data_IF_144166121654
#
_entry.id   IF_144166121654
#
_cell.length_a   1.000
_cell.length_b   1.000
_cell.length_c   1.000
_cell.angle_alpha   90.00
_cell.angle_beta   90.00
_cell.angle_gamma   90.00
#
_symmetry.space_group_name_H-M   'P 1'
#
loop_
_entity.id
_entity.type
_entity.pdbx_description
1 polymer ?
#
# COMPACT_ATOMS: atom_id res chain seq x y z
N UNK A 1 29.47 53.39 -2.19
CA UNK A 1 28.24 54.54 -2.26
C UNK A 1 27.87 55.73 -3.32
N UNK A 2 27.99 54.84 -4.73
CA UNK A 2 27.58 55.86 -5.27
C UNK A 2 27.92 54.95 -7.08
N UNK A 3 26.79 54.75 -7.71
CA UNK A 3 26.92 54.12 -8.89
C UNK A 3 27.44 52.43 -9.47
N UNK A 4 26.27 51.78 -9.53
CA UNK A 4 26.46 50.53 -10.75
C UNK A 4 24.73 50.27 -10.93
N UNK A 5 23.70 51.18 -11.26
CA UNK A 5 22.38 50.81 -11.35
C UNK A 5 22.41 51.71 -12.83
N UNK A 6 22.71 51.39 -13.49
CA UNK A 6 22.10 51.50 -15.14
C UNK A 6 22.89 50.51 -16.23
N UNK A 7 21.40 49.42 -16.13
CA UNK A 7 21.67 48.47 -17.35
C UNK A 7 20.58 47.63 -17.65
N UNK A 8 19.38 48.45 -17.56
CA UNK A 8 17.87 47.67 -17.82
C UNK A 8 18.47 46.83 -18.71
N UNK A 9 18.84 45.20 -18.97
CA UNK A 9 18.72 44.01 -19.53
C UNK A 9 16.89 44.37 -19.90
N UNK A 10 16.58 44.67 -21.44
CA UNK A 10 15.19 44.50 -21.58
C UNK A 10 15.22 42.61 -22.21
N UNK A 11 14.37 42.03 -21.07
CA UNK A 11 14.18 40.72 -21.88
C UNK A 11 13.71 40.65 -22.66
N UNK A 12 14.43 40.36 -24.19
CA UNK A 12 14.24 39.67 -24.86
C UNK A 12 12.97 38.72 -25.15
N UNK A 13 12.01 38.60 -25.11
CA UNK A 13 11.35 38.04 -25.92
C UNK A 13 11.31 36.57 -25.49
N UNK A 14 10.18 36.04 -25.04
CA UNK A 14 9.60 34.23 -24.73
C UNK A 14 9.22 34.33 -26.08
N UNK A 15 10.25 33.72 -26.91
CA UNK A 15 9.82 33.33 -28.00
C UNK A 15 8.78 32.14 -28.25
N UNK A 16 7.70 32.35 -27.89
CA UNK A 16 6.21 31.24 -28.10
C UNK A 16 6.56 30.42 -29.32
N UNK A 17 7.23 29.29 -29.48
CA UNK A 17 7.25 28.58 -30.69
C UNK A 17 5.85 28.10 -30.38
N UNK A 18 4.95 28.38 -31.22
CA UNK A 18 3.70 28.06 -31.67
C UNK A 18 4.03 26.27 -31.74
N UNK A 19 3.36 25.45 -31.30
CA UNK A 19 3.51 23.97 -31.85
C UNK A 19 2.25 23.75 -32.70
N UNK A 20 2.46 23.38 -33.79
CA UNK A 20 1.24 23.08 -34.51
C UNK A 20 0.80 21.04 -34.36
N UNK A 21 -0.98 21.56 -34.45
CA UNK A 21 -1.03 20.08 -33.62
C UNK A 21 -0.53 18.72 -34.26
N UNK A 22 0.20 18.80 -35.18
CA UNK A 22 0.97 17.84 -35.79
C UNK A 22 2.25 17.30 -35.14
N UNK A 23 2.79 18.43 -34.50
CA UNK A 23 4.25 18.66 -33.35
C UNK A 23 3.51 18.53 -32.19
N UNK A 24 2.44 18.40 -31.72
CA UNK A 24 1.63 18.00 -30.53
C UNK A 24 1.68 16.90 -30.30
N UNK A 25 0.50 16.40 -31.77
CA UNK A 25 0.30 14.94 -31.66
C UNK A 25 1.43 14.03 -32.00
N UNK A 26 2.46 14.56 -32.48
CA UNK A 26 4.01 13.73 -32.46
C UNK A 26 4.45 13.19 -31.52
N UNK A 27 4.39 14.67 -30.15
CA UNK A 27 5.44 14.94 -29.26
C UNK A 27 4.38 14.10 -28.27
N UNK A 28 3.02 14.07 -28.12
CA UNK A 28 2.40 13.17 -27.15
C UNK A 28 2.70 11.49 -27.39
N UNK A 29 2.64 11.33 -28.61
CA UNK A 29 3.00 9.96 -29.22
C UNK A 29 3.77 8.99 -28.42
N UNK A 30 5.08 10.36 -28.35
CA UNK A 30 6.48 9.64 -27.77
C UNK A 30 6.81 9.24 -26.46
N UNK A 31 6.18 10.55 -25.65
CA UNK A 31 6.08 10.29 -24.41
C UNK A 31 4.95 9.51 -23.11
N UNK A 32 5.57 8.98 -22.25
CA UNK A 32 4.55 8.01 -21.34
C UNK A 32 3.54 8.93 -21.02
N UNK A 33 2.21 8.24 -21.58
CA UNK A 33 0.89 9.03 -20.86
C UNK A 33 0.82 9.03 -19.07
N UNK A 34 0.32 10.25 -19.04
CA UNK A 34 0.43 9.91 -17.64
C UNK A 34 -1.01 9.20 -17.11
N UNK A 35 -1.03 8.09 -15.99
CA UNK A 35 -2.39 6.93 -15.37
C UNK A 35 -2.49 7.70 -14.44
N UNK A 36 -4.12 7.93 -14.11
CA UNK A 36 -4.70 8.33 -12.97
C UNK A 36 -4.21 7.29 -12.02
N UNK A 37 -4.32 7.90 -11.04
CA UNK A 37 -4.44 6.73 -9.29
C UNK A 37 -5.27 5.73 -9.32
N UNK A 38 -4.49 4.42 -8.97
CA UNK A 38 -5.20 3.09 -9.28
C UNK A 38 -6.09 3.60 -7.71
N UNK A 39 -5.72 3.83 -7.14
CA UNK A 39 -6.03 3.70 -5.24
C UNK A 39 -5.18 2.70 -4.29
N UNK A 40 -5.72 1.96 -3.74
CA UNK A 40 -5.80 0.92 -2.85
C UNK A 40 -5.35 -0.82 -3.38
N UNK A 41 -4.63 -1.29 -2.93
CA UNK A 41 -4.52 -2.34 -3.34
C UNK A 41 -4.49 -3.48 -1.97
N UNK A 42 -5.88 -4.26 -2.57
CA UNK A 42 -6.63 -4.94 -1.38
C UNK A 42 -6.72 -6.47 -1.80
N UNK A 43 -6.56 -7.26 -0.85
CA UNK A 43 -6.15 -8.90 -0.96
C UNK A 43 -7.20 -9.46 -0.54
N UNK A 44 -8.44 -10.36 -0.93
CA UNK A 44 -9.24 -11.25 -0.19
C UNK A 44 -8.70 -11.89 0.84
N UNK A 45 -9.03 -11.78 2.34
CA UNK A 45 -8.39 -13.17 3.08
C UNK A 45 -9.17 -13.62 4.08
N UNK A 46 -9.26 -14.64 4.69
CA UNK A 46 -10.37 -15.77 5.89
C UNK A 46 -9.29 -15.79 6.87
N UNK A 47 -9.49 -15.62 8.33
CA UNK A 47 -9.45 -16.33 9.95
C UNK A 47 -9.73 -17.21 9.82
N UNK A 48 -9.26 -18.17 10.79
CA UNK A 48 -10.42 -19.00 11.67
C UNK A 48 -11.73 -19.37 10.59
N UNK A 49 -11.85 -19.23 9.13
CA UNK A 49 -12.92 -19.91 8.19
C UNK A 49 -14.13 -18.59 8.10
N UNK A 50 -13.76 -17.34 8.99
CA UNK A 50 -14.71 -16.20 8.80
C UNK A 50 -13.87 -15.44 7.53
N UNK A 51 -14.66 -14.71 6.75
CA UNK A 51 -14.16 -13.75 5.41
C UNK A 51 -13.93 -12.28 6.29
N UNK A 52 -13.31 -11.80 6.08
CA UNK A 52 -12.95 -10.61 6.80
C UNK A 52 -12.55 -9.56 5.29
N UNK A 53 -13.34 -10.07 4.17
CA UNK A 53 -13.20 -9.10 2.72
C UNK A 53 -12.25 -9.01 2.32
N UNK A 54 -11.23 -7.34 2.36
CA UNK A 54 -10.23 -7.13 1.45
C UNK A 54 -9.66 -5.93 2.93
N UNK A 55 -9.00 -6.87 3.31
CA UNK A 55 -7.90 -5.91 3.83
C UNK A 55 -6.67 -4.92 3.07
N UNK A 56 -6.07 -3.97 3.56
CA UNK A 56 -5.44 -2.84 2.65
C UNK A 56 -3.75 -4.20 2.73
N UNK A 57 -3.47 -3.71 1.74
CA UNK A 57 -2.20 -4.31 1.16
C UNK A 57 -1.15 -2.89 1.22
N UNK A 58 -0.16 -2.63 2.23
CA UNK A 58 0.83 -1.64 2.10
C UNK A 58 1.80 -1.64 2.29
N UNK A 59 2.73 -1.27 1.14
CA UNK A 59 4.22 -1.66 0.79
C UNK A 59 4.98 -0.19 1.82
N UNK A 60 4.28 0.64 2.41
CA UNK A 60 4.70 1.78 3.76
C UNK A 60 5.09 0.58 4.48
N UNK A 61 3.73 0.12 5.22
CA UNK A 61 3.58 -0.49 6.30
C UNK A 61 4.65 -1.60 6.68
N UNK A 62 5.69 -1.32 8.08
CA UNK A 62 6.88 -2.17 8.12
C UNK A 62 5.83 -3.37 9.20
N UNK A 63 4.69 -3.42 9.18
CA UNK A 63 4.17 -4.74 10.50
C UNK A 63 3.06 -4.55 9.84
N UNK A 64 2.13 -5.54 10.02
CA UNK A 64 0.65 -6.34 9.94
C UNK A 64 -0.12 -5.64 11.37
N UNK A 65 -1.61 -5.02 10.79
CA UNK A 65 -2.07 -4.54 11.85
C UNK A 65 -3.55 -5.58 12.08
N UNK A 66 -3.77 -5.70 13.17
CA UNK A 66 -5.35 -5.76 13.54
C UNK A 66 -6.27 -5.32 14.42
N UNK A 67 -7.12 -4.78 14.72
CA UNK A 67 -8.21 -4.35 15.28
C UNK A 67 -8.40 -5.46 16.79
N UNK A 68 -8.55 -4.72 18.12
CA UNK A 68 -9.04 -5.54 19.06
C UNK A 68 -10.56 -5.72 19.06
N UNK A 69 -11.30 -5.50 18.02
CA UNK A 69 -12.65 -6.05 17.62
C UNK A 69 -12.34 -7.59 16.93
N UNK A 70 -11.36 -7.45 15.62
CA UNK A 70 -11.30 -8.70 15.21
C UNK A 70 -10.66 -9.97 16.42
N UNK A 71 -9.67 -9.03 17.22
CA UNK A 71 -8.89 -10.32 18.15
C UNK A 71 -10.68 -10.71 19.29
N UNK A 72 -11.52 -9.63 19.20
CA UNK A 72 -12.60 -10.21 20.04
C UNK A 72 -13.61 -11.13 19.43
N UNK A 73 -13.41 -10.48 18.41
CA UNK A 73 -14.98 -11.42 17.50
C UNK A 73 -13.84 -12.89 17.01
N UNK A 74 -12.71 -13.04 16.71
CA UNK A 74 -12.14 -14.56 16.33
C UNK A 74 -11.89 -15.38 17.69
N UNK A 75 -11.73 -14.53 19.15
CA UNK A 75 -11.52 -15.39 20.48
C UNK A 75 -10.31 -15.85 20.34
N UNK A 76 -9.26 -15.10 19.56
CA UNK A 76 -7.90 -15.19 20.06
C UNK A 76 -7.46 -14.62 21.53
N UNK A 77 -6.96 -15.49 21.78
CA UNK A 77 -6.82 -15.66 23.11
C UNK A 77 -5.77 -14.16 24.50
N UNK A 78 -5.31 -14.20 24.86
CA UNK A 78 -4.44 -13.04 25.60
C UNK A 78 -3.51 -12.67 24.70
N UNK A 79 -3.20 -11.17 24.23
CA UNK A 79 -2.47 -10.51 23.48
C UNK A 79 -1.14 -10.92 24.48
N UNK A 80 0.19 -10.99 23.50
CA UNK A 80 1.52 -10.98 24.18
C UNK A 80 2.01 -9.52 24.49
N UNK A 81 2.50 -9.07 25.44
CA UNK A 81 3.09 -7.73 25.43
C UNK A 81 3.95 -7.38 24.74
N UNK A 82 3.92 -5.85 24.22
CA UNK A 82 4.91 -5.62 23.04
C UNK A 82 5.43 -4.34 23.50
N UNK A 83 6.62 -4.25 23.47
CA UNK A 83 7.64 -2.46 23.69
C UNK A 83 7.58 -2.11 22.57
N UNK A 84 6.97 -1.64 21.40
CA UNK A 84 7.16 -0.93 20.01
C UNK A 84 6.49 0.06 19.99
N UNK A 85 6.56 1.18 19.78
CA UNK A 85 5.75 2.28 19.32
C UNK A 85 5.43 2.40 17.90
N UNK A 86 4.07 2.71 17.06
CA UNK A 86 4.16 2.99 15.97
C UNK A 86 3.88 4.46 15.01
N UNK A 87 4.53 4.88 14.32
CA UNK A 87 4.60 6.14 13.90
C UNK A 87 3.94 6.11 12.35
N UNK A 88 2.91 7.02 12.69
CA UNK A 88 1.44 6.68 11.50
C UNK A 88 2.13 7.72 10.81
N UNK A 89 1.62 7.96 9.57
CA UNK A 89 1.82 8.58 8.47
C UNK A 89 1.44 10.41 8.44
N UNK A 90 0.79 10.82 9.38
CA UNK A 90 0.26 12.05 10.23
C UNK A 90 1.37 12.20 11.27
N UNK A 91 2.40 11.43 10.97
CA UNK A 91 3.35 11.75 12.23
C UNK A 91 3.13 11.28 14.04
N UNK A 92 1.38 11.13 14.07
CA UNK A 92 0.96 10.66 15.79
C UNK A 92 1.71 9.55 15.79
N UNK A 93 2.04 9.15 17.17
CA UNK A 93 2.68 8.07 17.54
C UNK A 93 1.92 7.34 18.46
N UNK A 94 1.64 6.05 18.10
CA UNK A 94 0.21 4.80 18.35
C UNK A 94 1.24 3.45 19.22
N UNK A 95 0.40 3.19 20.62
CA UNK A 95 1.07 1.79 21.16
C UNK A 95 -0.18 0.95 20.90
N UNK A 96 0.50 0.16 20.12
CA UNK A 96 0.06 -1.45 20.19
C UNK A 96 -0.04 -2.16 21.49
N UNK A 97 -1.46 -2.61 21.70
CA UNK A 97 -2.22 -3.16 22.89
C UNK A 97 -1.13 -4.24 23.45
N UNK A 98 -0.53 -4.75 22.14
CA UNK A 98 0.03 -6.10 22.38
C UNK A 98 -0.06 -6.67 20.65
N UNK A 99 0.75 -8.01 20.40
CA UNK A 99 1.28 -8.87 19.88
C UNK A 99 0.44 -10.31 19.69
N UNK A 100 -0.34 -10.68 18.41
CA UNK A 100 -0.69 -11.60 18.63
C UNK A 100 0.22 -12.78 17.58
N UNK A 101 0.61 -14.19 17.79
CA UNK A 101 1.71 -14.62 16.54
C UNK A 101 1.11 -15.41 16.04
N UNK A 102 1.97 -16.24 14.82
CA UNK A 102 1.08 -17.23 14.46
C UNK A 102 -0.25 -17.31 13.65
N UNK A 103 -1.23 -16.67 13.33
CA UNK A 103 -2.52 -16.42 12.93
C UNK A 103 -2.62 -16.91 11.35
N UNK A 104 -3.36 -17.81 11.39
CA UNK A 104 -3.47 -18.09 9.69
C UNK A 104 -4.14 -17.38 9.29
N UNK A 105 -3.48 -17.32 8.59
CA UNK A 105 -4.58 -16.22 7.12
C UNK A 105 -4.67 -17.11 6.33
N UNK A 106 -5.62 -17.29 5.53
CA UNK A 106 -5.73 -17.78 4.31
C UNK A 106 -6.09 -16.78 2.96
N UNK A 107 -5.36 -16.10 2.09
CA UNK A 107 -5.28 -15.61 1.06
C UNK A 107 -5.50 -16.29 -0.49
N UNK A 108 -6.82 -16.37 -0.50
CA UNK A 108 -7.17 -17.23 -1.85
C UNK A 108 -7.28 -18.52 -1.71
N UNK A 109 -6.18 -19.28 -1.86
CA UNK A 109 -5.75 -20.70 -1.87
C UNK A 109 -4.90 -21.08 -0.75
N UNK A 110 -3.95 -20.03 -0.51
CA UNK A 110 -2.97 -19.88 0.48
C UNK A 110 -3.29 -20.44 1.76
N UNK A 111 -2.51 -20.36 2.61
CA UNK A 111 -2.41 -20.16 4.08
C UNK A 111 -1.00 -19.77 4.90
N UNK A 112 -1.36 -18.89 5.61
CA UNK A 112 0.18 -18.07 5.95
C UNK A 112 -0.34 -18.13 7.89
N UNK A 113 0.79 -18.59 8.13
CA UNK A 113 1.17 -17.94 9.24
C UNK A 113 1.61 -16.40 9.68
N UNK A 114 0.34 -15.58 10.38
CA UNK A 114 1.25 -13.95 10.40
C UNK A 114 1.41 -13.47 11.34
N UNK A 115 2.15 -12.97 12.11
CA UNK A 115 1.99 -11.81 13.47
C UNK A 115 1.48 -10.70 13.23
N UNK A 116 0.68 -10.31 13.87
CA UNK A 116 0.01 -8.65 13.85
C UNK A 116 -0.24 -8.14 14.77
N UNK A 117 0.11 -7.16 15.03
CA UNK A 117 0.15 -6.12 16.17
C UNK A 117 -0.84 -5.67 16.37
N UNK A 118 -2.12 -5.23 17.62
CA UNK A 118 -3.18 -5.20 17.50
C UNK A 118 -3.41 -3.46 17.86
N UNK A 119 -4.16 -2.92 17.63
CA UNK A 119 -4.82 -1.47 17.90
C UNK A 119 -6.02 -1.52 18.58
N UNK A 120 -6.88 -0.45 19.35
CA UNK A 120 -7.83 0.00 19.47
C UNK A 120 -8.26 1.08 18.91
N UNK A 121 -8.98 0.47 17.85
CA UNK A 121 -9.09 1.09 16.46
C UNK A 121 -11.28 1.36 16.90
N UNK A 122 -11.65 2.37 16.75
CA UNK A 122 -13.30 2.30 16.11
C UNK A 122 -13.54 1.25 15.16
N UNK A 123 -14.67 0.56 15.49
CA UNK A 123 -15.31 -0.43 14.61
C UNK A 123 -16.02 0.15 13.35
N UNK A 124 -16.11 1.71 13.41
CA UNK A 124 -17.45 2.24 11.98
C UNK A 124 -16.37 2.53 10.62
N UNK A 125 -15.00 2.47 10.88
CA UNK A 125 -14.31 2.00 9.57
C UNK A 125 -14.34 1.08 8.96
N UNK A 126 -14.54 0.85 8.06
CA UNK A 126 -14.03 -0.29 6.74
C UNK A 126 -13.26 -1.21 7.60
N UNK A 127 -13.14 -2.17 8.55
CA UNK A 127 -11.95 -3.50 9.09
C UNK A 127 -10.67 -3.23 9.12
N UNK A 128 -10.15 -2.46 10.00
CA UNK A 128 -8.81 -2.68 9.80
C UNK A 128 -8.15 -3.74 10.28
N UNK A 129 -8.05 -4.69 9.25
CA UNK A 129 -6.60 -5.69 8.79
C UNK A 129 -5.86 -5.01 7.39
N UNK A 130 -4.61 -4.44 8.39
CA UNK A 130 -3.63 -4.08 7.31
C UNK A 130 -2.61 -5.15 7.33
N UNK A 131 -2.26 -6.06 6.01
CA UNK A 131 -0.85 -6.80 5.69
C UNK A 131 0.08 -5.85 4.64
N UNK A 132 0.87 -5.40 5.67
CA UNK A 132 2.36 -4.96 5.50
C UNK A 132 3.47 -5.75 4.98
N UNK A 133 4.55 -5.08 4.78
CA UNK A 133 5.59 -5.45 4.28
C UNK A 133 6.04 -7.06 4.94
N UNK A 134 5.67 -7.67 5.99
CA UNK A 134 6.02 -8.91 6.00
C UNK A 134 5.35 -9.97 5.78
N UNK A 135 3.79 -9.71 5.63
CA UNK A 135 2.85 -10.54 4.67
C UNK A 135 3.31 -10.69 3.00
N UNK A 136 3.60 -9.47 2.42
CA UNK A 136 4.13 -9.28 1.23
C UNK A 136 5.24 -9.86 0.85
N UNK A 137 6.37 -9.69 1.87
CA UNK A 137 7.28 -10.52 1.25
C UNK A 137 7.19 -11.95 1.56
N UNK A 138 6.45 -12.70 2.30
CA UNK A 138 6.35 -14.04 2.67
C UNK A 138 5.57 -14.59 1.68
N UNK A 139 4.69 -14.13 1.07
CA UNK A 139 3.65 -14.51 0.03
C UNK A 139 4.60 -13.95 -1.51
N UNK A 140 5.89 -13.31 -1.74
CA UNK A 140 6.53 -13.31 -2.39
C UNK A 140 6.22 -12.16 -3.24
N UNK A 141 4.93 -11.27 -2.87
CA UNK A 141 4.71 -10.28 -3.62
C UNK A 141 4.59 -9.35 -4.87
N UNK A 142 4.24 -9.47 -5.98
CA UNK A 142 4.22 -8.51 -7.02
C UNK A 142 2.87 -7.69 -7.30
N UNK A 143 3.33 -6.43 -7.26
CA UNK A 143 2.07 -5.28 -7.82
C UNK A 143 2.28 -4.79 -8.67
N UNK A 144 1.46 -4.98 -9.65
CA UNK A 144 1.53 -4.51 -10.84
C UNK A 144 0.78 -3.24 -10.78
N UNK A 145 1.29 -1.91 -10.51
CA UNK A 145 0.37 -1.02 -10.42
C UNK A 145 -0.51 -0.63 -11.91
N UNK A 146 -0.10 -0.70 -12.76
CA UNK A 146 -0.59 -0.13 -13.95
C UNK A 146 -1.84 -0.86 -14.30
N UNK A 147 -1.72 -2.11 -13.83
CA UNK A 147 -2.94 -3.19 -14.22
C UNK A 147 -3.70 -3.09 -12.87
N UNK A 148 -3.72 -2.69 -12.03
CA UNK A 148 -4.22 -2.38 -10.49
C UNK A 148 -4.29 -3.84 -10.03
N UNK A 149 -2.75 -4.50 -10.15
CA UNK A 149 -2.98 -6.09 -9.68
C UNK A 149 -2.21 -6.55 -8.78
N UNK A 150 -2.58 -7.56 -7.75
CA UNK A 150 -1.45 -7.87 -6.83
C UNK A 150 -1.50 -9.35 -7.38
N UNK A 151 -0.15 -10.01 -6.71
CA UNK A 151 -0.23 -11.86 -7.03
C UNK A 151 0.88 -12.12 -6.12
N UNK A 152 0.64 -13.46 -5.63
CA UNK A 152 1.55 -14.02 -4.50
C UNK A 152 2.04 -15.29 -5.48
N UNK A 153 3.27 -15.06 -4.95
CA UNK A 153 4.00 -16.35 -5.47
C UNK A 153 4.57 -17.01 -4.38
N UNK A 154 3.73 -18.59 -4.29
CA UNK A 154 3.90 -18.95 -3.22
C UNK A 154 4.40 -20.14 -3.39
N UNK A 155 5.57 -21.08 -3.29
CA UNK A 155 6.45 -21.99 -4.05
C UNK A 155 7.31 -21.79 -5.02
N UNK A 156 8.35 -23.11 -5.10
CA UNK A 156 9.42 -22.91 -5.85
C UNK A 156 9.20 -21.44 -7.45
N UNK A 157 10.43 -21.29 -7.89
CA UNK A 157 10.29 -20.30 -8.58
C UNK A 157 10.37 -20.98 -10.00
N UNK A 158 9.51 -21.98 -10.20
CA UNK A 158 9.52 -22.23 -11.70
C UNK A 158 7.90 -22.81 -11.86
N UNK A 159 6.96 -21.80 -11.01
CA UNK A 159 5.68 -22.35 -11.46
C UNK A 159 5.26 -20.86 -11.74
N UNK A 160 4.53 -20.93 -12.64
CA UNK A 160 3.72 -19.38 -13.04
C UNK A 160 3.32 -18.77 -12.01
N UNK A 161 3.40 -17.23 -11.63
CA UNK A 161 2.73 -16.43 -10.60
C UNK A 161 1.08 -17.01 -10.34
N UNK A 162 0.45 -16.96 -9.26
CA UNK A 162 -0.69 -17.25 -8.94
C UNK A 162 -1.50 -15.67 -8.99
N UNK A 163 -1.98 -15.43 -10.05
CA UNK A 163 -2.90 -13.87 -10.18
C UNK A 163 -3.46 -13.92 -9.06
N UNK A 164 -3.77 -13.75 -7.85
CA UNK A 164 -4.71 -12.83 -7.15
C UNK A 164 -5.44 -11.80 -7.70
N UNK A 165 -6.06 -11.94 -9.18
CA UNK A 165 -7.17 -10.21 -9.45
C UNK A 165 -7.60 -9.88 -8.39
N UNK A 166 -7.32 -8.76 -8.10
CA UNK A 166 -8.55 -8.09 -7.52
C UNK A 166 -8.24 -6.87 -7.81
N UNK A 167 -9.60 -6.46 -8.57
CA UNK A 167 -9.90 -5.07 -8.80
C UNK A 167 -10.03 -4.19 -7.52
N UNK A 168 -8.60 -2.90 -7.62
CA UNK A 168 -9.16 -1.59 -6.89
C UNK A 168 -10.38 -0.63 -7.28
#
# INVERSE_FOLDING_TARGET
MKELLSKKRKFMEHEVVMVNEECSAIIHQKLPQKLKDPRSFTIHCAIGGKDFGKPLCDLGASINLMSLSIVRNLRLGQLKGTIISLQLADMFVVYPLGLVEDILVKVDKFIFPIDFEVLDMESDREMPLLLGRPLLATGSTLIDVKEGKITLRVGDCNKPPQAVRTQG
#
